data_IF_996404111365
#
_entry.id   IF_996404111365
#
_cell.length_a   1.000
_cell.length_b   1.000
_cell.length_c   1.000
_cell.angle_alpha   90.00
_cell.angle_beta   90.00
_cell.angle_gamma   90.00
#
_symmetry.space_group_name_H-M   'P 1'
#
loop_
_entity.id
_entity.type
_entity.pdbx_description
1 polymer ?
#
# COMPACT_ATOMS: atom_id res chain seq x y z
N UNK A 1 -37.26 -13.89 -13.14
CA UNK A 1 -36.75 -12.90 -14.22
C UNK A 1 -35.27 -12.27 -12.61
N UNK A 2 -33.92 -13.17 -13.28
CA UNK A 2 -32.87 -13.20 -12.21
C UNK A 2 -32.30 -11.74 -11.98
N UNK A 3 -31.94 -11.05 -11.19
CA UNK A 3 -31.42 -9.97 -11.10
C UNK A 3 -29.50 -10.27 -11.36
N UNK A 4 -29.28 -9.94 -12.22
CA UNK A 4 -27.29 -10.39 -12.71
C UNK A 4 -26.75 -10.15 -11.70
N UNK A 5 -25.80 -10.91 -11.47
CA UNK A 5 -24.65 -11.09 -9.69
C UNK A 5 -23.35 -10.21 -10.35
N UNK A 6 -23.21 -8.68 -10.97
CA UNK A 6 -22.52 -8.40 -11.54
C UNK A 6 -22.41 -7.08 -11.16
N UNK A 7 -21.96 -6.32 -10.23
CA UNK A 7 -21.34 -5.66 -9.25
C UNK A 7 -20.52 -5.94 -7.92
N UNK A 8 -20.72 -6.95 -7.68
CA UNK A 8 -20.68 -6.99 -5.78
C UNK A 8 -19.49 -8.08 -5.73
N UNK A 9 -19.11 -8.87 -6.51
CA UNK A 9 -17.58 -9.64 -6.15
C UNK A 9 -16.43 -9.39 -7.04
N UNK A 10 -15.71 -7.75 -6.68
CA UNK A 10 -14.58 -7.68 -7.22
C UNK A 10 -13.91 -6.98 -5.25
N UNK A 11 -14.10 -7.41 -4.28
CA UNK A 11 -13.63 -6.98 -3.18
C UNK A 11 -12.38 -8.14 -2.23
N UNK A 12 -12.07 -8.97 -2.95
CA UNK A 12 -10.89 -9.59 -2.33
C UNK A 12 -9.70 -8.76 -3.06
N UNK A 13 -9.63 -7.91 -2.34
CA UNK A 13 -8.10 -7.15 -2.16
C UNK A 13 -7.57 -7.49 -4.00
N UNK A 14 -7.63 -6.40 -4.79
CA UNK A 14 -7.46 -6.94 -5.57
C UNK A 14 -6.34 -7.46 -6.77
N UNK A 15 -5.85 -7.05 -7.89
CA UNK A 15 -4.10 -7.56 -8.33
C UNK A 15 -3.08 -6.44 -7.87
N UNK A 16 -2.30 -6.38 -8.32
CA UNK A 16 -1.25 -5.13 -7.47
C UNK A 16 -1.48 -4.23 -8.49
N UNK A 17 -1.38 -3.52 -7.51
CA UNK A 17 -2.19 -1.90 -7.82
C UNK A 17 -1.83 -0.39 -7.75
N UNK A 18 -1.55 0.96 -8.60
CA UNK A 18 -1.42 2.13 -7.80
C UNK A 18 -2.43 2.42 -7.41
N UNK A 19 -2.94 2.41 -6.09
CA UNK A 19 -3.72 3.44 -5.40
C UNK A 19 -3.60 4.85 -5.50
N UNK A 20 -4.25 5.55 -6.62
CA UNK A 20 -3.87 6.89 -7.02
C UNK A 20 -4.80 7.99 -5.66
N UNK A 21 -3.72 8.01 -4.36
CA UNK A 21 -4.74 8.73 -2.94
C UNK A 21 -4.32 9.99 -3.45
N UNK A 22 -5.29 11.24 -3.84
CA UNK A 22 -5.15 12.72 -4.09
C UNK A 22 -5.76 13.57 -2.67
N UNK A 23 -4.55 13.65 -1.84
CA UNK A 23 -4.82 14.25 -1.00
C UNK A 23 -5.57 15.22 -0.68
N UNK A 24 -6.25 15.81 0.02
CA UNK A 24 -7.17 16.76 0.19
C UNK A 24 -7.11 17.35 1.53
N UNK A 25 -6.44 16.73 2.18
CA UNK A 25 -6.46 17.07 3.75
C UNK A 25 -4.73 17.38 4.16
N UNK A 26 -4.12 18.59 4.84
CA UNK A 26 -2.48 18.32 4.33
C UNK A 26 -2.50 18.58 6.39
N UNK A 27 -1.95 17.35 7.07
CA UNK A 27 -1.33 17.98 8.17
C UNK A 27 -0.02 17.26 7.89
N UNK A 28 0.82 18.74 7.76
CA UNK A 28 2.30 18.69 7.46
C UNK A 28 2.97 17.98 8.67
N UNK A 29 3.75 17.03 8.54
CA UNK A 29 4.39 16.33 7.24
C UNK A 29 4.32 15.06 6.65
N UNK A 30 2.87 14.04 7.23
CA UNK A 30 2.08 12.95 6.84
C UNK A 30 1.15 13.33 5.96
N UNK A 31 0.78 12.40 4.71
CA UNK A 31 -0.25 12.11 3.81
C UNK A 31 -1.54 11.35 5.40
N UNK A 32 -2.20 12.10 5.92
CA UNK A 32 -3.00 10.94 6.34
C UNK A 32 -4.16 10.63 5.66
N UNK A 33 -4.36 11.26 4.39
CA UNK A 33 -5.50 10.17 3.42
C UNK A 33 -4.22 8.58 3.03
N UNK A 34 -3.52 8.84 2.87
CA UNK A 34 -2.41 7.82 2.42
C UNK A 34 -2.96 6.37 3.38
N UNK A 35 -2.40 7.00 4.83
CA UNK A 35 -2.62 6.36 6.12
C UNK A 35 -4.44 5.75 5.87
N UNK A 36 -5.11 6.33 5.95
CA UNK A 36 -6.68 5.83 6.46
C UNK A 36 -7.16 4.92 5.03
N UNK A 37 -6.09 4.80 3.93
CA UNK A 37 -7.16 4.00 2.95
C UNK A 37 -5.79 2.63 2.86
N UNK A 38 -5.00 2.65 3.64
CA UNK A 38 -4.14 2.07 4.42
C UNK A 38 -4.84 1.04 4.78
N UNK A 39 -5.62 1.78 6.37
CA UNK A 39 -6.25 1.12 6.87
C UNK A 39 -7.49 0.36 6.50
N UNK A 40 -8.31 1.06 5.60
CA UNK A 40 -9.36 0.58 4.69
C UNK A 40 -8.86 -0.68 4.33
N UNK A 41 -7.47 -0.87 3.53
CA UNK A 41 -7.14 -2.45 2.82
C UNK A 41 -6.65 -2.76 3.99
N UNK A 42 -6.30 -2.65 4.94
CA UNK A 42 -6.32 -3.59 5.84
C UNK A 42 -7.15 -4.19 6.72
N UNK A 43 -8.13 -3.39 6.72
CA UNK A 43 -9.74 -4.10 7.14
C UNK A 43 -9.99 -4.71 6.41
N UNK A 44 -9.97 -4.72 5.06
CA UNK A 44 -10.72 -5.51 3.95
C UNK A 44 -9.75 -7.18 3.99
N UNK A 45 -8.70 -7.15 4.60
CA UNK A 45 -8.09 -8.16 4.75
C UNK A 45 -8.32 -8.78 5.70
N UNK A 46 -8.59 -8.05 6.66
CA UNK A 46 -9.07 -8.47 7.89
C UNK A 46 -10.25 -8.87 7.42
N UNK A 47 -11.18 -8.91 7.41
CA UNK A 47 -12.55 -9.49 6.92
C UNK A 47 -12.92 -10.43 6.16
N UNK A 48 -11.61 -10.45 4.94
CA UNK A 48 -11.41 -11.64 3.80
C UNK A 48 -10.18 -11.90 4.02
N UNK A 49 -9.36 -12.68 4.55
CA UNK A 49 -8.00 -12.91 4.88
C UNK A 49 -7.46 -14.01 3.27
N UNK A 50 -6.56 -13.41 3.09
CA UNK A 50 -5.74 -13.53 1.98
C UNK A 50 -5.36 -14.53 2.42
N UNK A 51 -5.61 -16.02 1.78
CA UNK A 51 -4.84 -17.11 1.96
C UNK A 51 -4.04 -17.91 0.85
N UNK A 52 -2.96 -18.22 1.36
CA UNK A 52 -1.43 -18.63 0.60
C UNK A 52 -2.07 -20.85 0.76
N UNK A 53 -2.09 -20.86 -0.39
CA UNK A 53 -2.21 -22.31 -1.12
C UNK A 53 -1.12 -23.10 -0.58
N UNK A 54 -1.28 -23.98 0.29
CA UNK A 54 0.00 -25.12 0.29
C UNK A 54 -0.16 -25.95 -0.59
N UNK A 55 0.79 -25.96 -1.21
CA UNK A 55 1.02 -27.03 -2.45
C UNK A 55 0.88 -28.16 -2.11
N UNK A 56 0.38 -28.95 -0.97
CA UNK A 56 0.00 -30.09 -0.72
C UNK A 56 -1.28 -30.00 0.29
N UNK A 57 -2.08 -31.25 -0.21
CA UNK A 57 -3.52 -31.39 0.34
C UNK A 57 -3.06 -31.81 1.80
N UNK A 58 -2.15 -31.70 2.49
CA UNK A 58 -2.36 -32.28 3.59
C UNK A 58 -1.69 -31.06 4.82
N UNK A 59 -1.32 -29.63 4.07
CA UNK A 59 -1.13 -29.01 4.91
C UNK A 59 -2.52 -27.91 4.61
N UNK A 60 -2.13 -27.36 5.87
CA UNK A 60 -3.27 -26.16 6.13
C UNK A 60 -2.96 -24.75 5.30
N UNK A 61 -4.05 -24.18 4.49
CA UNK A 61 -3.80 -22.82 4.30
C UNK A 61 -3.70 -21.78 5.18
N UNK A 62 -2.06 -20.74 4.91
CA UNK A 62 -1.67 -20.01 5.99
C UNK A 62 -2.31 -18.60 5.79
N UNK A 63 -2.52 -17.78 6.24
CA UNK A 63 -2.50 -16.59 6.53
C UNK A 63 -1.46 -15.64 5.86
N UNK A 64 -1.90 -15.01 4.58
CA UNK A 64 -0.95 -14.35 3.71
C UNK A 64 -0.45 -13.03 4.81
N UNK A 65 0.81 -13.13 4.71
CA UNK A 65 1.80 -11.92 5.97
C UNK A 65 2.23 -11.28 4.85
N UNK A 66 1.91 -10.07 5.65
CA UNK A 66 1.62 -8.18 5.53
C UNK A 66 2.57 -7.43 5.69
N UNK A 67 3.49 -6.68 4.90
CA UNK A 67 4.28 -6.05 4.61
C UNK A 67 3.80 -4.24 4.44
N UNK A 68 4.27 -3.31 5.69
CA UNK A 68 3.99 -2.00 5.15
C UNK A 68 5.69 -1.33 5.07
N UNK A 69 5.28 -0.95 3.95
CA UNK A 69 6.94 -0.40 3.87
C UNK A 69 7.23 1.16 3.39
N UNK A 70 7.50 1.92 3.74
CA UNK A 70 7.72 3.20 3.55
C UNK A 70 9.08 3.54 3.07
N UNK A 71 9.63 4.61 2.15
CA UNK A 71 10.92 5.19 1.71
C UNK A 71 11.20 6.26 2.70
N UNK A 72 10.58 6.59 3.74
CA UNK A 72 10.56 8.01 4.92
C UNK A 72 10.22 7.21 5.85
N UNK A 73 10.83 7.20 7.16
CA UNK A 73 11.22 6.64 8.31
C UNK A 73 9.69 7.84 8.96
N UNK A 74 9.39 8.63 9.03
CA UNK A 74 8.07 9.38 9.51
C UNK A 74 6.77 9.23 9.42
N UNK A 75 6.60 8.53 7.83
CA UNK A 75 5.19 7.83 7.20
C UNK A 75 5.58 6.75 7.85
N UNK A 76 6.46 5.89 8.17
CA UNK A 76 6.88 4.16 8.74
C UNK A 76 6.50 4.51 10.08
N UNK A 77 6.92 5.38 10.47
CA UNK A 77 6.30 5.31 11.66
C UNK A 77 4.75 5.92 12.14
N UNK A 78 4.00 6.77 10.85
CA UNK A 78 3.00 6.97 11.10
C UNK A 78 2.00 6.07 11.05
N UNK A 79 2.61 5.05 10.11
CA UNK A 79 1.93 4.17 10.06
C UNK A 79 1.39 3.25 10.55
N UNK A 80 2.77 2.24 11.39
CA UNK A 80 3.27 1.30 12.39
C UNK A 80 2.17 2.18 13.59
N UNK A 81 2.05 3.08 14.00
CA UNK A 81 1.31 3.93 14.81
C UNK A 81 -0.90 3.59 15.07
N UNK A 82 -0.72 4.31 13.67
CA UNK A 82 -2.07 3.84 13.45
C UNK A 82 -2.81 2.77 12.78
N UNK A 83 -1.75 1.70 12.66
CA UNK A 83 -1.91 0.48 12.50
C UNK A 83 -2.37 -0.25 13.75
N UNK A 84 -1.16 -0.04 14.57
CA UNK A 84 -1.34 -0.67 16.30
C UNK A 84 -2.63 0.13 17.20
N UNK A 85 -2.71 1.51 16.83
CA UNK A 85 -4.24 1.81 17.51
C UNK A 85 -5.57 1.21 16.89
N UNK A 86 -5.31 1.15 15.22
CA UNK A 86 -6.85 -0.03 14.89
C UNK A 86 -7.04 -0.99 15.21
N UNK A 87 -5.95 -1.83 16.22
CA UNK A 87 -5.97 -2.89 16.45
C UNK A 87 -5.39 -4.04 15.61
N UNK A 88 -4.98 -3.70 14.21
CA UNK A 88 -4.20 -4.78 14.12
C UNK A 88 -3.19 -5.29 14.10
N UNK A 89 -2.71 -6.77 14.21
CA UNK A 89 -1.99 -7.55 14.64
C UNK A 89 -1.35 -8.01 13.44
N UNK A 90 -0.14 -8.78 13.38
CA UNK A 90 0.37 -9.74 12.51
C UNK A 90 1.22 -8.82 11.25
N UNK A 91 1.17 -7.33 11.29
CA UNK A 91 1.54 -6.72 10.28
C UNK A 91 2.82 -5.97 10.65
N UNK A 92 4.38 -6.62 9.76
CA UNK A 92 5.01 -5.68 10.13
C UNK A 92 5.32 -4.30 9.26
N UNK A 93 5.38 -3.34 9.64
CA UNK A 93 5.65 -2.08 9.44
C UNK A 93 6.81 -1.40 9.30
N UNK A 94 7.72 -0.87 8.19
CA UNK A 94 9.09 -0.30 8.77
C UNK A 94 8.97 0.83 7.32
N UNK A 95 10.68 0.96 7.39
CA UNK A 95 11.51 1.87 6.47
C UNK A 95 11.72 0.63 5.10
N UNK A 96 12.21 0.84 4.35
CA UNK A 96 13.00 -0.23 3.34
C UNK A 96 14.11 -0.82 3.81
N UNK A 97 15.09 -0.62 5.12
CA UNK A 97 15.77 -1.38 5.81
C UNK A 97 15.80 -2.29 6.79
N UNK A 98 14.70 -1.98 6.85
CA UNK A 98 13.83 -3.10 8.07
C UNK A 98 13.46 -4.34 7.69
N UNK A 99 13.11 -4.01 5.90
CA UNK A 99 12.99 -5.65 5.19
C UNK A 99 14.03 -6.56 4.90
N UNK A 100 15.12 -5.97 4.86
CA UNK A 100 16.41 -6.48 4.25
C UNK A 100 16.49 -7.80 4.44
N UNK A 101 16.01 -8.59 3.02
CA UNK A 101 16.24 -10.27 3.22
C UNK A 101 15.32 -10.54 4.22
N UNK A 102 13.85 -10.52 4.48
CA UNK A 102 12.95 -10.71 4.55
C UNK A 102 11.56 -10.76 3.60
N UNK A 103 10.77 -11.18 3.38
CA UNK A 103 9.52 -11.22 2.51
C UNK A 103 7.97 -11.80 3.01
N UNK A 104 7.20 -11.42 2.16
CA UNK A 104 5.79 -11.42 2.56
C UNK A 104 5.18 -11.50 0.96
N UNK A 105 3.55 -12.01 1.47
CA UNK A 105 2.75 -12.14 0.28
C UNK A 105 2.10 -10.83 0.28
N UNK A 106 1.88 -10.03 0.46
CA UNK A 106 1.38 -8.87 0.68
C UNK A 106 2.10 -7.14 1.01
N UNK A 107 3.00 -6.95 0.33
CA UNK A 107 3.48 -5.76 -0.06
C UNK A 107 2.39 -4.07 0.49
N UNK A 108 2.46 -3.36 1.40
CA UNK A 108 1.68 -1.99 0.94
C UNK A 108 2.88 -1.03 1.31
N UNK A 109 3.40 -0.58 -0.23
CA UNK A 109 4.46 0.47 -0.55
C UNK A 109 3.78 1.88 -0.41
N UNK A 110 3.85 2.46 0.84
CA UNK A 110 3.04 4.10 1.21
C UNK A 110 4.31 5.14 0.69
N UNK A 111 3.83 5.89 0.58
CA UNK A 111 4.70 6.90 -0.23
C UNK A 111 5.20 8.66 0.33
N UNK A 112 3.08 8.74 1.06
CA UNK A 112 3.52 9.55 2.11
C UNK A 112 4.33 10.81 1.65
N UNK A 113 4.16 11.30 0.69
CA UNK A 113 5.21 12.96 0.66
C UNK A 113 3.87 13.85 0.83
N UNK A 114 4.45 14.81 1.36
CA UNK A 114 3.74 16.16 1.15
C UNK A 114 3.12 16.94 0.05
N UNK A 115 2.16 17.18 -0.07
CA UNK A 115 1.77 17.93 -2.06
C UNK A 115 2.05 18.88 -1.83
N UNK A 116 2.80 19.04 -3.46
CA UNK A 116 3.24 20.16 -4.32
C UNK A 116 4.61 20.01 -4.05
N UNK A 117 5.03 21.89 -4.13
CA UNK A 117 6.96 22.01 -3.80
C UNK A 117 7.35 21.50 -2.66
N UNK A 118 6.56 21.09 -1.51
CA UNK A 118 6.86 21.00 -0.16
C UNK A 118 7.54 19.87 -0.20
N UNK A 119 6.75 18.48 -0.79
CA UNK A 119 7.00 17.52 -0.81
C UNK A 119 8.48 17.01 -1.89
N UNK A 120 8.39 17.73 -2.61
CA UNK A 120 9.03 17.65 -4.10
C UNK A 120 10.98 17.03 -3.99
N UNK A 121 11.66 17.65 -3.02
CA UNK A 121 12.96 17.43 -2.56
C UNK A 121 12.51 16.06 -2.21
N UNK A 122 11.96 15.38 -1.49
CA UNK A 122 11.75 14.18 -0.47
C UNK A 122 11.10 13.20 -1.84
N UNK A 123 10.57 13.41 -2.72
CA UNK A 123 10.20 12.86 -3.99
C UNK A 123 10.97 12.56 -4.94
N UNK A 124 11.99 13.27 -5.16
CA UNK A 124 13.20 13.25 -6.25
C UNK A 124 14.35 12.79 -5.49
N UNK A 125 14.11 13.06 -3.96
CA UNK A 125 15.89 11.62 -3.62
C UNK A 125 14.70 10.78 -3.50
N UNK A 126 13.88 9.72 -3.09
CA UNK A 126 13.20 8.80 -3.55
C UNK A 126 13.75 8.00 -4.91
N UNK A 127 13.23 9.07 -6.05
CA UNK A 127 13.26 8.24 -6.81
C UNK A 127 14.54 8.49 -7.45
N UNK A 128 16.09 9.44 -6.86
CA UNK A 128 16.98 9.23 -7.70
C UNK A 128 17.88 7.84 -7.53
N UNK A 129 17.76 6.34 -6.88
CA UNK A 129 17.97 5.73 -7.02
C UNK A 129 16.92 4.91 -7.21
N UNK A 130 17.08 3.61 -7.95
CA UNK A 130 16.21 2.61 -7.79
C UNK A 130 16.07 1.73 -6.54
N UNK A 131 16.86 1.12 -5.78
CA UNK A 131 17.06 0.78 -4.46
C UNK A 131 16.11 0.90 -3.54
N UNK A 132 15.12 1.72 -3.56
CA UNK A 132 14.21 1.70 -2.49
C UNK A 132 12.81 1.34 -2.83
N UNK A 133 12.55 1.39 -4.20
CA UNK A 133 11.94 0.96 -5.35
C UNK A 133 12.07 -0.75 -5.42
N UNK A 134 13.23 -1.24 -5.48
CA UNK A 134 13.60 -2.59 -5.57
C UNK A 134 12.93 -3.41 -4.46
N UNK A 135 13.73 -2.68 -3.47
CA UNK A 135 13.26 -3.08 -2.30
C UNK A 135 12.15 -3.57 -2.01
N UNK A 136 11.27 -2.41 -2.14
CA UNK A 136 9.39 -2.34 -2.28
C UNK A 136 8.69 -3.55 -3.25
N UNK A 137 9.41 -3.97 -4.16
CA UNK A 137 9.23 -4.73 -4.98
C UNK A 137 9.22 -6.45 -4.79
N UNK A 138 10.66 -6.57 -4.80
CA UNK A 138 11.44 -7.79 -4.51
C UNK A 138 10.75 -8.80 -3.24
N UNK A 139 10.39 -7.47 -2.29
CA UNK A 139 9.84 -8.06 -1.11
C UNK A 139 8.22 -8.63 -0.83
N UNK A 140 7.48 -8.37 -2.02
CA UNK A 140 6.23 -8.92 -2.53
C UNK A 140 6.37 -10.03 -2.96
N UNK A 141 5.61 -11.54 -2.51
CA UNK A 141 5.92 -12.90 -3.30
C UNK A 141 4.58 -12.93 -4.35
N UNK A 142 3.23 -11.82 -3.88
CA UNK A 142 2.22 -12.42 -4.66
C UNK A 142 1.40 -10.85 -4.88
N UNK A 143 1.90 -10.03 -4.07
CA UNK A 143 0.90 -8.86 -4.34
C UNK A 143 1.47 -7.15 -4.00
N UNK A 144 1.86 -6.66 -4.52
CA UNK A 144 2.30 -4.84 -4.67
C UNK A 144 1.45 -4.10 -4.62
N UNK A 145 0.97 -3.06 -3.41
CA UNK A 145 0.18 -1.76 -3.58
C UNK A 145 0.97 -0.42 -3.11
N UNK A 146 1.06 0.28 -4.58
CA UNK A 146 1.54 1.52 -4.16
C UNK A 146 0.39 2.61 -3.44
N UNK A 147 0.70 3.13 -2.80
CA UNK A 147 -0.09 4.45 -1.94
C UNK A 147 0.26 5.11 -2.41
N UNK A 148 0.09 6.63 -2.52
CA UNK A 148 0.36 7.74 -3.58
C UNK A 148 -0.28 8.54 -4.11
N UNK A 149 0.22 10.23 -4.48
CA UNK A 149 -0.12 10.43 -5.66
C UNK A 149 0.16 10.38 -6.90
N UNK A 150 -0.09 9.82 -8.01
CA UNK A 150 0.20 9.52 -9.16
C UNK A 150 0.47 10.40 -10.06
N UNK A 151 -0.12 11.87 -9.38
CA UNK A 151 0.57 12.62 -10.80
C UNK A 151 2.08 13.78 -10.11
N UNK A 152 2.06 12.90 -8.62
CA UNK A 152 3.16 13.75 -8.05
C UNK A 152 4.55 12.28 -8.03
N UNK A 153 4.28 11.49 -8.21
CA UNK A 153 5.47 10.87 -7.95
C UNK A 153 5.64 9.62 -10.19
N UNK A 154 4.08 9.72 -10.57
CA UNK A 154 4.35 8.62 -11.77
C UNK A 154 4.85 9.40 -13.02
N UNK A 155 5.91 10.89 -12.75
CA UNK A 155 6.71 10.75 -13.84
C UNK A 155 7.91 10.68 -13.46
N UNK A 156 8.04 11.06 -12.15
CA UNK A 156 9.62 10.40 -11.82
C UNK A 156 10.55 9.04 -12.17
N UNK A 157 11.94 9.27 -12.67
CA UNK A 157 12.05 7.63 -13.01
C UNK A 157 12.00 7.02 -11.77
N UNK A 158 12.78 5.71 -12.33
CA UNK A 158 11.80 4.16 -12.12
C UNK A 158 10.71 4.16 -11.80
N UNK A 159 9.45 5.51 -11.12
CA UNK A 159 8.75 5.60 -10.81
C UNK A 159 7.40 5.66 -11.86
N UNK A 160 7.87 6.25 -12.94
CA UNK A 160 7.05 6.16 -14.42
C UNK A 160 7.48 4.56 -14.85
N UNK A 161 7.90 3.58 -14.47
CA UNK A 161 8.07 2.64 -15.18
C UNK A 161 6.65 1.52 -14.09
N UNK A 162 7.09 1.81 -12.73
CA UNK A 162 6.08 1.45 -11.82
C UNK A 162 5.02 1.66 -12.15
N UNK A 163 4.54 3.11 -12.65
CA UNK A 163 2.85 3.60 -13.21
C UNK A 163 2.79 2.49 -14.38
N UNK A 164 3.54 2.30 -15.46
CA UNK A 164 3.44 1.38 -16.43
C UNK A 164 2.95 -0.12 -16.14
N UNK A 165 3.55 -0.40 -15.62
CA UNK A 165 3.42 -2.28 -14.85
C UNK A 165 2.21 -2.10 -13.73
N UNK A 166 2.10 -1.05 -13.31
CA UNK A 166 0.73 -1.47 -12.08
C UNK A 166 -0.46 -0.71 -12.78
N UNK A 167 -1.82 -1.48 -12.94
CA UNK A 167 -2.99 -0.40 -12.95
C UNK A 167 -2.75 0.54 -11.78
N UNK A 168 -3.34 1.88 -11.96
CA UNK A 168 -3.53 2.53 -11.66
C UNK A 168 -5.51 3.19 -10.94
N UNK A 169 -5.63 2.85 -9.91
CA UNK A 169 -7.43 2.97 -9.19
C UNK A 169 -6.96 3.87 -8.47
N UNK A 170 -7.86 5.22 -9.19
CA UNK A 170 -7.74 6.23 -7.94
C UNK A 170 -9.23 6.06 -7.30
N UNK A 171 -8.98 6.38 -5.82
CA UNK A 171 -9.48 6.45 -4.60
C UNK A 171 -9.76 7.74 -4.57
N UNK A 172 -11.24 7.87 -4.74
CA UNK A 172 -11.70 8.94 -4.02
C UNK A 172 -12.22 9.04 -2.74
N UNK A 173 -11.81 10.21 -1.96
CA UNK A 173 -11.30 10.68 -0.70
C UNK A 173 -12.96 9.94 0.38
N UNK A 174 -13.98 9.63 -0.16
CA UNK A 174 -15.55 9.75 -0.11
C UNK A 174 -16.00 8.64 1.10
N UNK A 175 -14.76 8.18 1.44
CA UNK A 175 -15.47 6.52 2.16
C UNK A 175 -14.79 6.62 3.53
N UNK A 176 -14.02 7.70 4.11
CA UNK A 176 -13.76 7.84 5.37
C UNK A 176 -14.91 8.34 6.50
N UNK A 177 -16.22 8.00 5.86
CA UNK A 177 -16.97 8.39 7.28
C UNK A 177 -16.97 7.07 8.18
N UNK A 178 -16.70 7.05 9.44
CA UNK A 178 -16.64 6.24 10.49
C UNK A 178 -17.17 7.21 11.54
N UNK A 179 -18.29 6.77 11.97
CA UNK A 179 -19.16 7.47 13.42
C UNK A 179 -18.92 8.02 14.58
#
# INVERSE_FOLDING_TARGET
MIASPSHRARQAVAESDWLDVRSSQIQHPVCTDEIAHLLACLEQLRQTPARVLSGSADEPDTQAKVFVISPFRKIAQACRSRIKQAGFSGIECGTVHTFQGKEADIVFFVLGTAPGPQGAGARAWAAGKPNLLNVAITRAKCRLYVLGNVQQWGSLDYFRQLREALPVQRIDSATASTP
#
